data_IF_782910470189
#
_entry.id   IF_782910470189
#
_cell.length_a   1.000
_cell.length_b   1.000
_cell.length_c   1.000
_cell.angle_alpha   90.00
_cell.angle_beta   90.00
_cell.angle_gamma   90.00
#
_symmetry.space_group_name_H-M   'P 1'
#
loop_
_entity.id
_entity.type
_entity.pdbx_description
1 polymer ?
#
# COMPACT_ATOMS: atom_id res chain seq x y z
N UNK A 1 -5.99 17.89 21.60
CA UNK A 1 -5.56 17.06 20.74
C UNK A 1 -6.64 16.53 20.08
N UNK A 2 -5.92 17.52 18.77
CA UNK A 2 -7.02 16.57 17.82
C UNK A 2 -6.75 15.88 16.36
N UNK A 3 -7.27 14.54 16.59
CA UNK A 3 -6.96 13.33 15.38
C UNK A 3 -7.36 13.65 14.38
N UNK A 4 -6.29 14.20 13.36
CA UNK A 4 -6.97 14.38 11.92
C UNK A 4 -6.63 12.90 11.51
N UNK A 5 -8.28 12.11 11.64
CA UNK A 5 -8.50 11.69 10.76
C UNK A 5 -8.83 11.45 9.14
N UNK A 6 -7.41 11.22 8.62
CA UNK A 6 -6.97 11.23 7.05
C UNK A 6 -8.96 11.52 6.00
N UNK A 7 -9.31 12.36 5.37
CA UNK A 7 -10.69 11.60 4.35
C UNK A 7 -10.69 10.92 4.29
N UNK A 8 -11.66 10.02 4.74
CA UNK A 8 -11.90 8.95 3.99
C UNK A 8 -12.25 9.23 2.46
N UNK A 9 -11.44 9.12 1.66
CA UNK A 9 -11.82 9.51 0.25
C UNK A 9 -11.41 8.47 -1.06
N UNK A 10 -12.33 7.65 -1.31
CA UNK A 10 -13.04 6.66 -2.16
C UNK A 10 -12.52 5.15 -1.58
N UNK A 11 -13.73 4.20 -1.50
CA UNK A 11 -13.85 2.93 -1.74
C UNK A 11 -12.75 2.31 -2.62
N UNK A 12 -12.08 3.47 -3.74
CA UNK A 12 -11.25 2.85 -4.50
C UNK A 12 -9.64 2.36 -4.20
N UNK A 13 -9.47 3.07 -2.85
CA UNK A 13 -7.93 3.42 -2.54
C UNK A 13 -7.79 1.88 -1.76
N UNK A 14 -8.90 1.06 -1.12
CA UNK A 14 -8.65 -0.62 -1.08
C UNK A 14 -9.25 -1.71 -1.58
N UNK A 15 -8.80 -2.32 -1.65
CA UNK A 15 -9.44 -3.64 -2.47
C UNK A 15 -9.12 -4.74 -1.12
N UNK A 16 -10.34 -5.78 -1.37
CA UNK A 16 -10.33 -6.71 -0.89
C UNK A 16 -10.62 -8.10 -1.04
N UNK A 17 -10.16 -8.97 -1.35
CA UNK A 17 -9.72 -10.28 -1.89
C UNK A 17 -9.96 -11.60 -1.22
N UNK A 18 -11.01 -12.59 -1.03
CA UNK A 18 -10.89 -13.93 -0.23
C UNK A 18 -11.11 -14.73 -1.25
N UNK A 19 -10.08 -16.30 -0.45
CA UNK A 19 -10.27 -17.48 -1.39
C UNK A 19 -11.20 -18.58 -0.89
N UNK A 20 -11.73 -19.87 -1.39
CA UNK A 20 -12.55 -20.73 -0.88
C UNK A 20 -11.26 -21.23 0.28
N UNK A 21 -9.91 -20.98 0.32
CA UNK A 21 -8.85 -21.49 1.08
C UNK A 21 -8.97 -21.25 2.63
N UNK A 22 -9.95 -19.94 2.78
CA UNK A 22 -9.65 -18.88 4.13
C UNK A 22 -8.54 -17.66 3.73
N UNK A 23 -7.69 -18.03 2.72
CA UNK A 23 -7.13 -16.91 2.36
C UNK A 23 -7.57 -15.29 2.27
N UNK A 24 -7.16 -14.55 2.78
CA UNK A 24 -7.40 -13.46 2.78
C UNK A 24 -5.69 -12.21 2.16
N UNK A 25 -6.75 -11.41 1.18
CA UNK A 25 -5.71 -10.29 0.72
C UNK A 25 -6.29 -9.20 0.82
N UNK A 26 -5.36 -8.35 1.11
CA UNK A 26 -5.94 -7.08 1.99
C UNK A 26 -5.20 -5.92 1.35
N UNK A 27 -5.51 -5.16 -0.09
CA UNK A 27 -4.01 -4.05 -0.76
C UNK A 27 -5.00 -2.84 -0.20
N UNK A 28 -3.93 -1.49 -0.21
CA UNK A 28 -4.27 -0.24 0.63
C UNK A 28 -3.59 0.55 -0.53
N UNK A 29 -3.32 1.66 -1.02
CA UNK A 29 -3.00 2.76 -1.87
C UNK A 29 -2.76 3.90 -0.75
N UNK A 30 -1.31 4.24 -0.52
CA UNK A 30 -1.30 4.90 0.36
C UNK A 30 -0.51 6.51 0.21
N UNK A 31 -0.55 7.51 0.26
CA UNK A 31 0.26 8.42 -0.36
C UNK A 31 1.49 8.53 0.62
N UNK A 32 2.62 9.02 0.61
CA UNK A 32 3.97 9.55 0.84
C UNK A 32 4.43 10.15 1.37
N UNK A 33 5.29 10.69 1.85
CA UNK A 33 5.87 12.44 2.21
C UNK A 33 6.15 13.61 1.02
N UNK A 34 6.14 12.83 -0.14
CA UNK A 34 6.73 13.19 -1.27
C UNK A 34 5.81 13.36 -2.70
N UNK A 35 4.58 13.05 -2.32
CA UNK A 35 3.65 13.31 -2.98
C UNK A 35 3.08 12.11 -4.22
N UNK A 36 4.44 10.92 -3.47
CA UNK A 36 3.90 9.77 -4.16
C UNK A 36 2.96 9.18 -3.60
N UNK A 37 2.65 7.87 -4.18
CA UNK A 37 1.82 7.02 -3.53
C UNK A 37 1.94 5.39 -3.53
N UNK A 38 2.26 4.85 -2.56
CA UNK A 38 2.74 3.45 -2.29
C UNK A 38 1.75 2.42 -2.00
N UNK A 39 1.33 0.81 -2.95
CA UNK A 39 0.80 0.12 -2.37
C UNK A 39 1.16 -0.97 -1.59
N UNK A 40 0.28 -1.44 -0.71
CA UNK A 40 0.92 -2.14 0.65
C UNK A 40 -0.41 -3.35 0.23
N UNK A 41 0.45 -4.54 0.30
CA UNK A 41 -0.45 -5.60 -0.40
C UNK A 41 -0.15 -6.49 1.07
N UNK A 42 -1.30 -7.09 1.65
CA UNK A 42 -1.23 -7.76 2.79
C UNK A 42 -1.80 -9.42 2.93
N UNK A 43 -1.65 -10.26 2.94
CA UNK A 43 -2.21 -11.87 3.20
C UNK A 43 -1.99 -12.50 4.01
N UNK A 44 -3.11 -13.40 4.19
CA UNK A 44 -2.95 -14.46 5.35
C UNK A 44 -4.14 -15.17 5.86
N UNK A 45 -4.29 -16.16 6.15
CA UNK A 45 -5.71 -16.65 6.99
C UNK A 45 -6.77 -15.67 7.70
N UNK A 46 -7.65 -15.67 7.04
CA UNK A 46 -9.18 -14.90 7.84
C UNK A 46 -9.09 -14.48 9.05
N UNK A 47 -8.99 -13.53 9.90
CA UNK A 47 -8.95 -13.64 11.38
C UNK A 47 -8.17 -13.75 11.70
N UNK A 48 -7.17 -13.97 11.08
CA UNK A 48 -5.81 -14.28 11.25
C UNK A 48 -5.00 -12.76 11.68
N UNK A 49 -3.44 -12.56 11.95
CA UNK A 49 -2.55 -11.55 11.47
C UNK A 49 -2.37 -12.16 9.72
N UNK A 50 -1.39 -10.84 9.17
CA UNK A 50 -1.16 -10.59 8.04
C UNK A 50 0.23 -11.43 8.25
N UNK A 51 0.26 -12.70 7.29
CA UNK A 51 1.42 -13.59 7.73
C UNK A 51 2.48 -12.99 6.07
N UNK A 52 1.96 -12.33 5.42
CA UNK A 52 2.86 -11.00 4.69
C UNK A 52 2.53 -10.03 4.38
N UNK A 53 3.56 -9.54 4.17
CA UNK A 53 3.74 -8.10 3.97
C UNK A 53 4.14 -7.70 2.62
N UNK A 54 3.83 -6.84 1.33
CA UNK A 54 4.41 -6.47 -0.08
C UNK A 54 4.18 -5.09 -0.10
N UNK A 55 5.24 -4.41 -0.69
CA UNK A 55 5.27 -3.05 -0.44
C UNK A 55 5.79 -3.18 -2.23
N UNK A 56 4.87 -1.96 -3.36
CA UNK A 56 5.45 -1.76 -4.24
C UNK A 56 5.08 0.11 -4.38
N UNK A 57 5.84 0.21 -5.09
CA UNK A 57 6.12 1.61 -5.74
C UNK A 57 7.51 2.45 -5.50
N UNK A 58 7.85 3.66 -5.56
CA UNK A 58 6.66 5.00 -5.22
C UNK A 58 6.28 5.06 -6.76
N UNK A 59 5.09 5.08 -6.67
CA UNK A 59 4.12 5.58 -7.48
C UNK A 59 4.17 7.29 -7.87
N UNK A 60 3.98 7.95 -9.12
CA UNK A 60 3.91 9.34 -9.32
C UNK A 60 3.01 9.81 -9.27
N UNK A 61 1.24 9.05 -9.69
CA UNK A 61 0.43 9.45 -9.03
C UNK A 61 -0.61 8.56 -8.89
N UNK A 62 -1.65 8.67 -8.44
CA UNK A 62 -2.54 7.65 -7.51
C UNK A 62 -3.14 6.88 -8.62
N UNK A 63 -3.03 7.52 -10.21
CA UNK A 63 -3.89 6.83 -11.05
C UNK A 63 -2.56 5.43 -11.60
N UNK A 64 -1.62 5.64 -11.47
CA UNK A 64 -0.86 4.66 -11.40
C UNK A 64 -0.39 3.52 -10.57
N UNK A 65 -0.48 3.86 -9.27
CA UNK A 65 -1.24 3.05 -8.08
C UNK A 65 -2.42 2.37 -8.41
N UNK A 66 -3.68 3.09 -8.42
CA UNK A 66 -4.31 1.96 -9.01
C UNK A 66 -4.02 1.41 -10.01
N UNK A 67 -3.88 1.30 -11.06
CA UNK A 67 -3.63 0.66 -12.42
C UNK A 67 -2.58 -0.46 -12.17
N UNK A 68 -1.45 -0.12 -11.02
CA UNK A 68 -1.18 -1.39 -10.99
C UNK A 68 -1.69 -2.23 -9.36
N UNK A 69 -2.77 -1.42 -8.92
CA UNK A 69 -3.88 -2.76 -7.83
C UNK A 69 -4.57 -3.49 -8.03
N UNK A 70 -5.45 -2.62 -9.98
CA UNK A 70 -6.39 -3.16 -10.91
C UNK A 70 -5.18 -4.55 -11.81
N UNK A 71 -3.80 -4.07 -12.24
CA UNK A 71 -3.40 -5.44 -12.26
C UNK A 71 -3.17 -6.31 -11.26
N UNK A 72 -2.51 -6.28 -10.24
CA UNK A 72 -2.66 -7.33 -8.93
C UNK A 72 -4.05 -8.14 -8.81
N UNK A 73 -5.39 -7.06 -8.80
CA UNK A 73 -6.58 -7.91 -8.24
C UNK A 73 -6.73 -8.73 -9.93
N UNK A 74 -6.72 -8.12 -11.28
CA UNK A 74 -6.86 -9.26 -12.25
C UNK A 74 -6.38 -10.54 -12.44
N UNK A 75 -4.97 -10.29 -11.16
CA UNK A 75 -4.32 -11.71 -11.66
C UNK A 75 -4.53 -12.79 -10.53
N UNK A 76 -4.89 -12.12 -9.30
CA UNK A 76 -5.88 -13.05 -7.84
C UNK A 76 -7.28 -12.92 -8.54
N UNK A 77 -8.02 -12.56 -9.08
CA UNK A 77 -9.25 -13.05 -9.83
C UNK A 77 -8.94 -13.93 -10.29
N UNK A 78 -8.20 -14.44 -11.10
CA UNK A 78 -7.84 -15.22 -12.10
C UNK A 78 -7.20 -16.83 -11.26
N UNK A 79 -7.38 -16.33 -10.30
CA UNK A 79 -6.15 -17.92 -9.11
C UNK A 79 -7.49 -17.72 -8.13
N UNK A 80 -8.74 -18.03 -8.17
CA UNK A 80 -9.91 -18.30 -7.25
C UNK A 80 -9.97 -17.28 -6.18
N UNK A 81 -9.47 -15.88 -6.37
CA UNK A 81 -9.85 -15.08 -5.02
C UNK A 81 -11.41 -14.52 -5.58
N UNK A 82 -11.96 -13.83 -5.11
CA UNK A 82 -13.26 -13.13 -5.15
C UNK A 82 -13.09 -12.03 -4.44
N UNK A 83 -13.95 -10.39 -4.97
CA UNK A 83 -13.86 -9.34 -4.11
C UNK A 83 -15.22 -9.46 -3.10
N UNK A 84 -14.30 -9.14 -1.99
CA UNK A 84 -15.26 -9.09 -0.72
C UNK A 84 -15.73 -6.92 -0.57
N UNK A 85 -16.60 -6.98 -1.04
CA UNK A 85 -17.31 -5.20 -1.10
C UNK A 85 -17.75 -4.93 -0.09
N UNK A 86 -18.07 -5.88 1.09
CA UNK A 86 -18.74 -5.79 2.37
C UNK A 86 -18.23 -5.95 3.18
N UNK A 87 -16.87 -6.74 2.98
CA UNK A 87 -16.01 -7.01 4.15
C UNK A 87 -15.09 -5.41 4.77
N UNK A 88 -14.86 -5.99 6.30
CA UNK A 88 -14.27 -4.71 6.83
C UNK A 88 -12.82 -4.97 6.61
N UNK A 89 -11.80 -4.45 6.71
CA UNK A 89 -10.63 -3.89 6.92
C UNK A 89 -10.18 -4.66 8.01
N UNK A 90 -8.87 -5.75 8.05
CA UNK A 90 -8.44 -6.09 8.95
C UNK A 90 -7.14 -5.69 9.78
N UNK A 91 -6.60 -5.44 8.66
CA UNK A 91 -4.99 -5.21 8.56
C UNK A 91 -4.84 -3.82 8.28
N UNK A 92 -5.78 -3.24 8.70
CA UNK A 92 -5.49 -1.35 8.22
C UNK A 92 -4.31 -1.04 8.91
N UNK A 93 -4.12 -1.13 10.12
CA UNK A 93 -3.57 -0.63 10.88
C UNK A 93 -2.01 -1.48 10.57
N UNK A 94 -1.89 -2.81 10.73
CA UNK A 94 -0.67 -3.08 9.38
C UNK A 94 0.11 -2.25 8.70
N UNK A 95 -0.67 -2.29 7.97
CA UNK A 95 -0.27 -1.38 6.35
C UNK A 95 -0.52 0.24 6.89
N UNK A 96 -0.94 0.63 8.10
CA UNK A 96 -0.33 2.09 8.37
C UNK A 96 1.22 2.40 8.76
N UNK A 97 1.50 1.34 9.65
CA UNK A 97 2.82 0.90 10.48
C UNK A 97 3.69 0.71 9.42
N UNK A 98 3.46 -0.07 8.69
CA UNK A 98 4.22 -0.41 7.17
C UNK A 98 4.89 0.86 6.43
N UNK A 99 3.83 1.86 6.05
CA UNK A 99 4.08 2.68 5.08
C UNK A 99 4.81 3.81 6.06
N UNK A 100 4.39 4.19 7.12
CA UNK A 100 5.15 5.08 8.59
C UNK A 100 6.58 4.41 8.30
N UNK A 101 6.92 3.12 8.32
CA UNK A 101 8.48 2.78 8.62
C UNK A 101 9.03 3.30 7.28
N UNK A 102 8.81 2.77 5.91
CA UNK A 102 8.94 3.01 4.45
C UNK A 102 9.04 4.41 4.66
N UNK A 103 8.39 5.49 5.24
CA UNK A 103 8.63 6.73 4.91
C UNK A 103 9.93 7.39 6.30
N UNK A 104 10.14 6.97 7.19
CA UNK A 104 10.83 7.17 8.18
C UNK A 104 12.55 6.73 7.52
N UNK A 105 12.66 5.61 6.55
CA UNK A 105 13.37 5.26 6.03
C UNK A 105 14.04 5.88 4.97
N UNK A 106 13.20 6.33 4.24
CA UNK A 106 13.12 7.27 3.30
C UNK A 106 13.50 8.50 3.74
N UNK A 107 13.22 9.10 4.50
CA UNK A 107 13.73 10.26 5.22
C UNK A 107 14.91 10.12 6.07
N UNK A 108 15.28 9.19 6.22
CA UNK A 108 17.27 8.40 6.75
C UNK A 108 17.57 8.89 5.85
N UNK A 109 17.51 7.98 4.59
CA UNK A 109 18.03 8.14 3.22
C UNK A 109 18.11 9.19 2.01
N UNK A 110 17.50 10.00 2.57
CA UNK A 110 17.80 11.14 1.76
C UNK A 110 18.73 11.77 1.37
N UNK A 111 19.36 11.41 -0.21
CA UNK A 111 20.64 11.79 -0.99
C UNK A 111 20.65 13.53 -0.48
N UNK A 112 21.70 14.10 -0.49
CA UNK A 112 22.30 15.12 -0.38
C UNK A 112 22.49 15.53 -2.12
N UNK A 113 21.55 15.74 -2.89
CA UNK A 113 21.75 15.88 -4.21
C UNK A 113 22.22 17.41 -4.92
N UNK A 114 23.30 17.71 -3.73
CA UNK A 114 24.00 19.17 -3.99
C UNK A 114 24.91 19.42 -4.62
N UNK A 115 24.55 19.80 -6.11
CA UNK A 115 25.67 19.63 -6.84
C UNK A 115 27.31 20.30 -6.30
N UNK A 116 28.38 19.35 -5.95
CA UNK A 116 29.88 19.95 -5.81
C UNK A 116 30.79 20.53 -6.61
N UNK A 117 30.84 21.38 -7.30
CA UNK A 117 31.60 21.91 -8.19
C UNK A 117 33.06 21.61 -8.14
N UNK A 118 33.46 21.12 -7.14
CA UNK A 118 34.92 19.95 -7.30
C UNK A 118 34.17 18.30 -8.23
N UNK A 119 32.87 17.91 -8.68
CA UNK A 119 32.87 16.95 -9.48
C UNK A 119 33.19 17.32 -10.63
N UNK A 120 33.49 18.48 -11.03
CA UNK A 120 33.67 18.94 -12.61
C UNK A 120 34.86 19.05 -12.64
N UNK A 121 35.72 19.75 -11.75
CA UNK A 121 37.18 20.12 -12.25
C UNK A 121 38.47 19.34 -11.30
#
# INVERSE_FOLDING_TARGET
MRLRYPLVSAEHDQLLLENSDGWRVEMYILQNNDDSYSLVALSGKSGGVAERTKLQGPYLSRALAHAALSAIENVLLSRNFTKENAAHPQWRLTAQREIKSLRTTRQQNTPDCRFDPRDVY
#
